data_IF_398455021694
#
_entry.id   IF_398455021694
#
_cell.length_a   1.000
_cell.length_b   1.000
_cell.length_c   1.000
_cell.angle_alpha   90.00
_cell.angle_beta   90.00
_cell.angle_gamma   90.00
#
_symmetry.space_group_name_H-M   'P 1'
#
loop_
_entity.id
_entity.type
_entity.pdbx_description
1 polymer ?
#
# COMPACT_ATOMS: atom_id res chain seq x y z
N UNK A 1 -11.92 21.69 9.72
CA UNK A 1 -10.66 21.11 11.28
C UNK A 1 -9.76 19.98 10.62
N UNK A 2 -8.67 20.63 11.16
CA UNK A 2 -7.66 20.22 10.34
C UNK A 2 -7.34 18.95 11.21
N UNK A 3 -7.30 17.65 10.49
CA UNK A 3 -7.13 16.35 10.65
C UNK A 3 -5.55 16.31 11.24
N UNK A 4 -5.83 15.98 12.39
CA UNK A 4 -4.14 15.39 12.85
C UNK A 4 -3.93 13.74 12.73
N UNK A 5 -4.87 13.41 12.22
CA UNK A 5 -5.24 11.84 12.37
C UNK A 5 -4.43 11.16 10.80
N UNK A 6 -3.27 10.21 10.67
CA UNK A 6 -2.41 10.06 10.02
C UNK A 6 -3.63 8.53 9.98
N UNK A 7 -3.30 7.87 8.06
CA UNK A 7 -3.78 6.64 7.57
C UNK A 7 -2.53 5.73 8.31
N UNK A 8 -2.97 4.71 9.35
CA UNK A 8 -2.03 4.11 10.09
C UNK A 8 -1.65 2.94 8.85
N UNK A 9 -0.35 2.87 8.57
CA UNK A 9 -0.06 1.51 7.64
C UNK A 9 1.23 0.66 8.61
N UNK A 10 0.66 -0.33 9.55
CA UNK A 10 1.28 -1.35 10.00
C UNK A 10 2.47 -2.31 8.84
N UNK A 11 3.39 -2.65 8.61
CA UNK A 11 4.26 -3.79 7.82
C UNK A 11 4.27 -4.83 8.86
N UNK A 12 4.69 -4.86 9.95
CA UNK A 12 4.74 -6.21 10.79
C UNK A 12 3.14 -6.91 10.70
N UNK A 13 2.42 -5.84 10.54
CA UNK A 13 0.80 -6.56 10.79
C UNK A 13 -0.28 -5.81 9.27
N UNK A 14 0.11 -6.35 8.15
CA UNK A 14 -0.42 -5.71 7.02
C UNK A 14 -1.49 -5.33 7.23
N UNK A 15 -2.50 -4.20 7.51
CA UNK A 15 -3.69 -4.08 7.67
C UNK A 15 -4.63 -4.20 6.06
N UNK A 16 -4.86 -5.21 6.03
CA UNK A 16 -5.87 -5.83 4.80
C UNK A 16 -6.23 -7.29 4.67
N UNK A 17 -7.54 -7.10 4.38
CA UNK A 17 -8.54 -7.92 4.50
C UNK A 17 -7.59 -9.39 3.70
N UNK A 18 -8.50 -10.59 4.57
CA UNK A 18 -8.17 -11.88 3.82
C UNK A 18 -8.89 -12.24 2.70
N UNK A 19 -10.11 -11.90 1.86
CA UNK A 19 -10.81 -11.74 1.46
C UNK A 19 -10.40 -11.14 -0.29
N UNK A 20 -11.07 -11.05 -1.13
CA UNK A 20 -10.85 -10.01 -2.31
C UNK A 20 -10.11 -8.61 -2.35
N UNK A 21 -9.33 -8.48 -3.01
CA UNK A 21 -8.86 -7.27 -3.70
C UNK A 21 -10.22 -5.95 -3.44
N UNK A 22 -11.04 -6.25 -4.51
CA UNK A 22 -12.48 -5.40 -4.34
C UNK A 22 -12.55 -4.63 -2.82
N UNK A 23 -12.43 -4.87 -2.26
CA UNK A 23 -12.76 -5.56 -0.74
C UNK A 23 -11.82 -3.78 0.34
N UNK A 24 -10.51 -4.49 -0.52
CA UNK A 24 -9.33 -3.31 -0.02
C UNK A 24 -9.52 -2.04 -0.79
N UNK A 25 -9.88 -1.82 -1.73
CA UNK A 25 -10.39 -1.40 -2.79
C UNK A 25 -11.23 0.06 -2.18
N UNK A 26 -12.40 -0.99 -1.39
CA UNK A 26 -13.26 -0.04 -0.88
C UNK A 26 -12.77 0.47 0.45
N UNK A 27 -12.58 -0.29 0.96
CA UNK A 27 -12.23 0.11 2.37
C UNK A 27 -11.43 1.29 2.44
N UNK A 28 -10.19 1.25 1.11
CA UNK A 28 -9.27 2.64 1.06
C UNK A 28 -10.17 3.50 0.16
N UNK A 29 -11.34 3.39 -0.34
CA UNK A 29 -11.86 4.68 -0.92
C UNK A 29 -10.96 5.10 -2.26
N UNK A 30 -10.56 3.88 -2.76
CA UNK A 30 -9.71 4.18 -4.37
C UNK A 30 -11.24 3.80 -5.50
N UNK A 31 -11.22 5.22 -6.23
CA UNK A 31 -11.60 5.01 -7.62
C UNK A 31 -10.72 4.02 -9.05
N UNK A 32 -11.56 4.12 -10.12
CA UNK A 32 -11.23 3.32 -10.69
C UNK A 32 -9.39 3.83 -11.23
N UNK A 33 -9.18 4.97 -11.71
CA UNK A 33 -7.94 5.22 -11.99
C UNK A 33 -6.80 5.07 -10.81
N UNK A 34 -6.99 4.99 -10.06
CA UNK A 34 -6.21 4.82 -8.71
C UNK A 34 -5.84 3.37 -8.26
N UNK A 35 -7.09 2.58 -8.89
CA UNK A 35 -7.21 0.81 -8.60
C UNK A 35 -6.17 0.33 -9.97
N UNK A 36 -6.23 1.02 -11.28
CA UNK A 36 -5.60 0.70 -12.15
C UNK A 36 -3.89 1.01 -12.08
N UNK A 37 -4.07 2.35 -11.53
CA UNK A 37 -2.13 2.40 -11.26
C UNK A 37 -1.65 1.96 -10.14
N UNK A 38 -2.73 0.97 -8.89
CA UNK A 38 -2.54 0.26 -7.64
C UNK A 38 -2.01 -0.85 -8.91
N UNK A 39 -2.72 -1.67 -9.61
CA UNK A 39 -2.83 -2.90 -10.00
C UNK A 39 -1.08 -2.76 -11.22
N UNK A 40 -1.55 -1.71 -11.93
CA UNK A 40 0.26 -1.59 -12.23
C UNK A 40 1.29 -1.29 -12.29
N UNK A 41 1.48 -0.89 -10.85
CA UNK A 41 2.48 -1.08 -9.86
C UNK A 41 3.23 -2.08 -9.04
N UNK A 42 1.33 -2.88 -8.73
CA UNK A 42 2.07 -4.30 -7.62
C UNK A 42 2.43 -4.93 -8.85
N UNK A 43 2.13 -4.95 -9.88
CA UNK A 43 3.27 -6.21 -10.86
C UNK A 43 4.00 -6.01 -11.04
N UNK A 44 4.45 -4.42 -11.23
CA UNK A 44 5.88 -3.99 -11.62
C UNK A 44 6.90 -4.43 -10.71
N UNK A 45 6.43 -4.09 -9.23
CA UNK A 45 7.09 -4.18 -7.66
C UNK A 45 7.44 -5.96 -7.25
N UNK A 46 6.39 -6.73 -8.03
CA UNK A 46 6.26 -8.00 -7.56
C UNK A 46 6.63 -9.07 -8.45
N UNK A 47 6.19 -8.73 -9.79
CA UNK A 47 6.09 -9.82 -11.52
C UNK A 47 4.79 -10.52 -10.83
N UNK A 48 3.43 -10.21 -10.16
CA UNK A 48 2.50 -10.83 -9.90
C UNK A 48 1.16 -10.42 -10.27
N UNK A 49 0.64 -10.70 -11.83
CA UNK A 49 -0.50 -9.99 -12.12
C UNK A 49 -1.47 -10.53 -10.94
N UNK A 50 -2.58 -9.47 -10.78
CA UNK A 50 -3.91 -9.33 -9.88
C UNK A 50 -4.96 -8.48 -10.72
N UNK A 51 -6.25 -8.86 -9.88
CA UNK A 51 -7.25 -7.90 -10.48
C UNK A 51 -8.21 -7.64 -9.41
N UNK A 52 -9.05 -7.23 -9.74
CA UNK A 52 -10.40 -6.50 -8.66
C UNK A 52 -10.76 -7.97 -7.64
N UNK A 53 -10.42 -9.26 -8.70
CA UNK A 53 -11.38 -10.48 -7.67
C UNK A 53 -10.45 -11.23 -7.44
N UNK A 54 -9.46 -10.82 -7.26
CA UNK A 54 -8.01 -11.59 -6.89
C UNK A 54 -8.19 -11.88 -5.03
N UNK A 55 -7.82 -13.23 -4.62
CA UNK A 55 -7.76 -13.40 -3.44
C UNK A 55 -6.66 -13.30 -2.97
N UNK A 56 -6.50 -12.51 -1.79
CA UNK A 56 -5.57 -11.57 -1.47
C UNK A 56 -4.47 -12.67 0.22
N UNK A 57 -5.29 -13.94 -0.03
CA UNK A 57 -4.91 -15.10 1.26
C UNK A 57 -3.69 -15.49 0.17
N UNK A 58 -3.37 -15.59 -1.36
CA UNK A 58 -2.79 -16.18 -2.06
C UNK A 58 -1.20 -15.18 -2.17
N UNK A 59 -1.56 -14.26 -2.14
CA UNK A 59 -0.51 -13.16 -1.66
C UNK A 59 0.61 -13.53 -0.32
N UNK A 60 2.16 -13.99 -0.81
CA UNK A 60 3.40 -13.90 0.58
C UNK A 60 3.26 -12.60 1.35
N UNK A 61 3.42 -12.59 2.60
CA UNK A 61 3.76 -11.53 3.76
C UNK A 61 4.56 -10.48 2.77
N UNK A 62 5.56 -10.78 2.25
CA UNK A 62 6.08 -9.35 1.36
C UNK A 62 5.30 -8.59 0.52
N UNK A 63 4.75 -9.47 -0.36
CA UNK A 63 3.50 -9.08 -1.24
C UNK A 63 2.62 -8.35 -0.74
N UNK A 64 1.64 -8.64 0.36
CA UNK A 64 0.83 -8.06 1.57
C UNK A 64 1.14 -6.78 1.77
N UNK A 65 2.79 -6.75 2.00
CA UNK A 65 3.11 -5.55 2.65
C UNK A 65 3.11 -4.33 1.43
N UNK A 66 3.69 -5.09 0.57
CA UNK A 66 3.69 -3.78 -0.49
C UNK A 66 2.31 -3.46 -1.13
N UNK A 67 1.22 -4.72 -1.10
CA UNK A 67 0.00 -4.12 -1.65
C UNK A 67 -0.41 -3.19 -0.12
N UNK A 68 -0.35 -3.40 0.82
CA UNK A 68 -1.09 -2.26 1.86
C UNK A 68 -0.13 -0.86 2.04
N UNK A 69 1.34 -1.05 1.03
CA UNK A 69 1.61 0.37 1.04
C UNK A 69 1.35 0.94 -0.07
N UNK A 70 0.82 0.38 -1.65
CA UNK A 70 0.00 0.72 -2.11
C UNK A 70 -1.48 1.26 -2.12
N UNK A 71 -2.04 0.39 -1.57
CA UNK A 71 -3.38 1.15 -1.16
C UNK A 71 -3.31 1.92 -0.22
N UNK A 72 -2.66 2.41 0.54
CA UNK A 72 -2.18 3.60 1.80
C UNK A 72 -2.09 4.83 0.73
N UNK A 73 -1.01 4.77 -0.38
CA UNK A 73 -0.38 5.91 -1.09
C UNK A 73 -1.09 6.30 -2.13
N UNK A 74 -2.09 5.18 -2.46
CA UNK A 74 -3.24 5.72 -3.61
C UNK A 74 -4.62 6.04 -3.38
N UNK A 75 -4.89 6.00 -2.02
CA UNK A 75 -5.86 6.26 -1.22
C UNK A 75 -6.38 8.13 -1.50
N UNK A 76 -7.91 8.54 -1.02
CA UNK A 76 -7.79 9.89 -0.65
C UNK A 76 -7.09 10.20 0.56
N UNK A 77 -6.54 9.43 1.25
CA UNK A 77 -5.68 10.21 2.85
C UNK A 77 -4.81 10.88 2.34
N UNK A 78 -4.37 12.46 2.83
CA UNK A 78 -3.73 13.45 2.65
C UNK A 78 -2.35 13.20 3.82
N UNK A 79 -2.36 12.20 4.50
CA UNK A 79 -1.68 11.91 5.58
C UNK A 79 -1.25 10.42 5.87
N UNK A 80 -0.44 9.80 5.97
CA UNK A 80 0.09 8.67 6.26
C UNK A 80 1.55 8.05 7.25
N UNK A 81 1.14 7.28 7.97
CA UNK A 81 1.79 6.72 8.87
C UNK A 81 2.64 5.38 8.39
N UNK A 82 3.27 5.06 8.05
CA UNK A 82 4.19 3.78 8.08
C UNK A 82 5.05 3.29 8.87
N UNK A 83 4.33 2.08 9.61
CA UNK A 83 5.58 1.45 10.60
C UNK A 83 6.04 0.46 10.27
N UNK A 84 7.95 0.51 10.31
CA UNK A 84 8.60 -0.63 9.67
C UNK A 84 8.81 -0.80 8.09
N UNK A 85 7.88 -0.21 7.21
CA UNK A 85 7.82 -0.56 6.06
C UNK A 85 8.53 -1.02 5.50
N UNK A 86 10.03 0.25 5.95
CA UNK A 86 11.47 -0.10 4.84
C UNK A 86 12.28 -1.46 5.26
N UNK A 87 12.13 -1.68 6.69
CA UNK A 87 12.60 -3.42 7.26
C UNK A 87 11.77 -4.08 6.71
N UNK A 88 10.74 -4.09 6.41
CA UNK A 88 10.49 -5.20 5.83
C UNK A 88 10.29 -5.56 4.12
N UNK A 89 11.06 -4.78 3.86
CA UNK A 89 10.88 -4.89 1.91
C UNK A 89 12.48 -5.17 2.08
N UNK A 90 13.14 -6.01 1.01
CA UNK A 90 14.12 -5.70 0.10
C UNK A 90 14.67 -4.80 -0.69
N UNK A 91 16.03 -4.55 -0.97
CA UNK A 91 16.35 -3.06 -0.98
C UNK A 91 16.13 -3.24 -2.53
N UNK A 92 15.52 -3.23 -3.47
CA UNK A 92 15.39 -2.99 -4.83
C UNK A 92 13.99 -2.87 -4.41
N UNK A 93 13.14 -3.63 -3.80
CA UNK A 93 11.35 -3.44 -3.39
C UNK A 93 11.59 -1.76 -2.61
N UNK A 94 12.24 -1.44 -1.74
CA UNK A 94 13.00 -0.55 -0.75
C UNK A 94 12.63 1.24 -1.60
N UNK A 95 13.66 0.84 -2.75
CA UNK A 95 13.90 1.91 -3.78
C UNK A 95 12.60 2.44 -4.72
N UNK A 96 12.02 1.82 -4.78
CA UNK A 96 10.45 1.38 -5.55
C UNK A 96 9.57 2.58 -4.22
N UNK A 97 9.62 1.94 -4.10
CA UNK A 97 8.32 2.20 -2.63
C UNK A 97 9.07 3.70 -2.13
N UNK A 98 10.07 3.78 -2.16
CA UNK A 98 10.75 5.23 -1.48
C UNK A 98 10.31 6.42 -2.37
N UNK A 99 10.57 5.89 -3.85
CA UNK A 99 10.32 6.40 -4.86
C UNK A 99 8.81 6.95 -5.01
N UNK A 100 8.23 6.07 -5.18
CA UNK A 100 6.85 6.76 -4.88
C UNK A 100 6.21 7.04 -3.94
N UNK A 101 6.86 6.92 -2.42
CA UNK A 101 6.64 7.82 -1.35
C UNK A 101 6.77 9.47 -1.64
N UNK A 102 7.82 9.79 -2.44
CA UNK A 102 8.44 11.02 -2.46
C UNK A 102 7.48 11.47 -3.81
N UNK A 103 6.92 11.00 -4.57
CA UNK A 103 6.32 11.49 -5.74
C UNK A 103 5.54 11.85 -5.31
N UNK A 104 4.13 10.78 -4.45
CA UNK A 104 3.06 10.60 -3.73
C UNK A 104 1.86 12.39 -3.72
N UNK A 105 2.52 13.45 -3.07
CA UNK A 105 1.96 14.46 -2.94
C UNK A 105 1.80 14.62 -1.40
N UNK A 106 1.75 13.39 -0.68
CA UNK A 106 1.02 12.96 0.80
C UNK A 106 2.34 13.22 1.46
N UNK A 107 1.51 13.80 3.21
CA UNK A 107 2.64 13.93 4.50
C UNK A 107 2.69 12.69 5.06
N UNK A 108 4.04 12.09 4.67
CA UNK A 108 4.29 10.73 4.69
C UNK A 108 5.02 10.53 6.09
N UNK A 109 4.74 9.84 7.43
CA UNK A 109 5.90 9.79 7.99
C UNK A 109 6.20 7.93 7.75
N UNK A 110 7.72 7.87 8.14
CA UNK A 110 7.68 6.61 8.11
C UNK A 110 8.81 6.55 9.15
N UNK A 111 8.37 5.77 10.40
CA UNK A 111 8.73 4.74 11.49
C UNK A 111 9.48 3.37 11.47
N UNK A 112 10.65 3.28 12.47
CA UNK A 112 11.54 2.03 12.59
C UNK A 112 10.95 1.45 13.82
N UNK A 113 9.64 1.38 14.67
CA UNK A 113 9.30 0.88 15.90
C UNK A 113 9.51 -0.31 16.21
#
# INVERSE_FOLDING_TARGET
MIHKDYLWADANIPLISCDRLRDELLIYNLDESATANLIDQFEKLTGKTIDKFYKIEELSGGQKVILMALLAIYSPAPKIRFVNLLNALDPKRRDAIQSLIRNSGKDIILDES
#
